data_IF_440370109273
#
_entry.id   IF_440370109273
#
_cell.length_a   1.000
_cell.length_b   1.000
_cell.length_c   1.000
_cell.angle_alpha   90.00
_cell.angle_beta   90.00
_cell.angle_gamma   90.00
#
_symmetry.space_group_name_H-M   'P 1'
#
loop_
_entity.id
_entity.type
_entity.pdbx_description
1 polymer ?
#
# COMPACT_ATOMS: atom_id res chain seq x y z
N UNK A 1 53.49 -20.58 -23.00
CA UNK A 1 52.41 -19.36 -23.60
C UNK A 1 51.59 -19.81 -23.03
N UNK A 2 51.11 -18.86 -22.05
CA UNK A 2 49.79 -19.18 -20.82
C UNK A 2 48.56 -18.77 -21.79
N UNK A 3 47.44 -19.91 -21.38
CA UNK A 3 45.71 -19.66 -21.61
C UNK A 3 45.40 -18.31 -20.94
N UNK A 4 44.57 -17.66 -21.69
CA UNK A 4 44.13 -16.95 -21.09
C UNK A 4 42.56 -17.32 -20.84
N UNK A 5 41.67 -17.10 -19.89
CA UNK A 5 40.64 -18.24 -19.43
C UNK A 5 39.97 -16.40 -19.18
N UNK A 6 39.03 -16.48 -20.43
CA UNK A 6 37.67 -15.47 -20.47
C UNK A 6 36.87 -15.96 -19.59
N UNK A 7 36.98 -15.06 -18.46
CA UNK A 7 35.42 -15.06 -17.77
C UNK A 7 34.49 -14.69 -18.30
N UNK A 8 33.86 -15.10 -18.50
CA UNK A 8 32.21 -14.39 -19.41
C UNK A 8 31.11 -13.66 -17.75
N UNK A 9 31.44 -12.55 -17.80
CA UNK A 9 30.46 -12.03 -16.56
C UNK A 9 29.14 -12.47 -17.06
N UNK A 10 28.29 -13.33 -16.53
CA UNK A 10 26.77 -13.01 -16.94
C UNK A 10 26.19 -12.05 -16.54
N UNK A 11 25.81 -11.14 -17.20
CA UNK A 11 24.98 -10.11 -16.70
C UNK A 11 23.23 -10.52 -16.41
N UNK A 12 23.33 -10.26 -15.18
CA UNK A 12 21.77 -10.82 -14.94
C UNK A 12 20.84 -9.96 -14.88
N UNK A 13 19.70 -9.91 -15.78
CA UNK A 13 18.82 -8.93 -15.71
C UNK A 13 18.29 -8.30 -14.59
N UNK A 14 18.80 -7.42 -13.56
CA UNK A 14 18.41 -6.63 -12.45
C UNK A 14 16.44 -7.30 -12.30
N UNK A 15 15.98 -8.12 -12.10
CA UNK A 15 14.18 -7.61 -11.43
C UNK A 15 14.40 -6.38 -10.99
N UNK A 16 13.35 -6.01 -11.43
CA UNK A 16 12.91 -4.84 -10.77
C UNK A 16 12.52 -4.82 -9.09
N UNK A 17 12.86 -4.97 -8.53
CA UNK A 17 12.27 -5.15 -6.94
C UNK A 17 11.19 -3.80 -6.85
N UNK A 18 9.86 -4.72 -7.37
CA UNK A 18 8.77 -3.80 -6.32
C UNK A 18 9.13 -3.91 -4.60
N UNK A 19 9.36 -2.54 -4.81
CA UNK A 19 9.69 -2.48 -2.93
C UNK A 19 8.93 -3.11 -1.99
N UNK A 20 9.09 -3.93 -1.46
CA UNK A 20 8.78 -4.73 -0.52
C UNK A 20 8.22 -4.00 0.44
N UNK A 21 7.47 -4.07 1.19
CA UNK A 21 6.83 -3.81 3.10
C UNK A 21 7.58 -3.85 4.17
N UNK A 22 8.42 -3.54 4.43
CA UNK A 22 9.42 -3.90 5.94
C UNK A 22 8.19 -4.80 6.70
N UNK A 23 8.57 -6.08 6.93
CA UNK A 23 7.80 -6.86 7.80
C UNK A 23 7.12 -5.91 9.50
N UNK A 24 8.46 -5.52 9.83
CA UNK A 24 7.78 -4.52 11.32
C UNK A 24 6.69 -3.36 10.83
N UNK A 25 6.83 -2.76 9.84
CA UNK A 25 5.91 -1.80 9.19
C UNK A 25 4.70 -2.46 9.28
N UNK A 26 4.52 -3.40 8.47
CA UNK A 26 3.22 -4.81 8.26
C UNK A 26 2.57 -4.83 9.53
N UNK A 27 3.31 -5.31 10.75
CA UNK A 27 3.35 -5.59 12.11
C UNK A 27 2.70 -4.52 12.73
N UNK A 28 3.28 -3.20 12.79
CA UNK A 28 2.91 -1.93 13.42
C UNK A 28 1.30 -1.65 12.80
N UNK A 29 0.83 -1.55 11.39
CA UNK A 29 -0.07 -1.24 11.20
C UNK A 29 -1.19 -2.20 11.03
N UNK A 30 -1.05 -3.58 11.11
CA UNK A 30 -1.67 -4.82 11.77
C UNK A 30 -2.33 -4.49 13.26
N UNK A 31 -1.27 -4.22 14.18
CA UNK A 31 -1.98 -4.17 15.46
C UNK A 31 -2.18 -2.79 15.91
N UNK A 32 -1.86 -1.56 14.81
CA UNK A 32 -3.01 -0.45 15.32
C UNK A 32 -4.33 -0.70 14.76
N UNK A 33 -4.62 -1.30 13.86
CA UNK A 33 -5.77 -1.78 13.16
C UNK A 33 -6.63 -2.94 14.33
N UNK A 34 -6.49 -3.64 14.97
CA UNK A 34 -6.96 -4.06 15.86
C UNK A 34 -7.02 -4.00 17.20
N UNK A 35 -6.02 -3.11 16.97
CA UNK A 35 -6.59 -2.47 19.01
C UNK A 35 -7.37 -1.10 18.47
N UNK A 36 -7.25 -0.10 17.49
CA UNK A 36 -8.66 0.62 17.22
C UNK A 36 -9.42 0.11 16.97
N UNK A 37 -10.16 -0.91 16.37
CA UNK A 37 -10.92 -1.45 15.89
C UNK A 37 -11.93 -2.21 16.70
N UNK A 38 -11.50 -2.21 17.81
CA UNK A 38 -12.32 -2.96 19.12
C UNK A 38 -13.07 -1.85 19.60
N UNK A 39 -14.64 -1.91 19.10
CA UNK A 39 -16.00 -1.85 19.39
C UNK A 39 -15.99 -0.20 18.33
N UNK A 40 -14.73 0.09 17.64
CA UNK A 40 -15.04 1.45 17.32
C UNK A 40 -15.37 1.69 15.63
N UNK A 41 -15.78 2.60 15.18
CA UNK A 41 -15.95 2.78 13.65
C UNK A 41 -14.48 2.98 12.95
N UNK A 42 -14.51 2.56 11.56
CA UNK A 42 -13.59 2.57 10.77
C UNK A 42 -12.52 4.02 10.38
N UNK A 43 -13.50 4.90 10.60
CA UNK A 43 -13.31 6.45 10.97
C UNK A 43 -11.69 6.57 12.13
N UNK A 44 -12.15 6.14 13.24
CA UNK A 44 -11.76 5.70 14.36
C UNK A 44 -10.11 4.74 13.93
N UNK A 45 -9.85 4.28 13.50
CA UNK A 45 -8.92 3.46 12.72
C UNK A 45 -8.07 3.83 11.79
N UNK A 46 -8.71 4.75 10.81
CA UNK A 46 -8.43 5.71 9.59
C UNK A 46 -7.36 6.85 10.11
N UNK A 47 -8.23 7.19 11.04
CA UNK A 47 -7.54 8.75 12.44
C UNK A 47 -6.46 7.89 12.92
N UNK A 48 -6.12 6.88 13.60
CA UNK A 48 -4.92 6.79 14.40
C UNK A 48 -3.97 5.49 13.85
N UNK A 49 -4.67 4.94 12.69
CA UNK A 49 -3.54 4.06 12.52
C UNK A 49 -2.68 4.72 10.83
N UNK A 50 -3.18 5.42 10.15
CA UNK A 50 -2.36 6.45 9.05
C UNK A 50 -1.70 7.37 9.32
N UNK A 51 -0.31 7.01 9.14
CA UNK A 51 0.33 8.32 9.29
C UNK A 51 1.41 7.85 10.27
N UNK A 52 1.18 6.46 10.54
CA UNK A 52 2.10 5.98 11.90
C UNK A 52 3.35 5.38 11.86
N UNK A 53 3.65 5.54 10.30
CA UNK A 53 5.31 4.71 9.63
C UNK A 53 5.45 6.11 9.34
N UNK A 54 5.30 7.11 7.67
CA UNK A 54 5.59 8.00 7.84
C UNK A 54 5.58 9.40 8.50
N UNK A 55 5.16 8.97 9.14
CA UNK A 55 5.57 10.79 10.80
C UNK A 55 6.71 10.84 10.98
N UNK A 56 7.61 9.64 10.86
CA UNK A 56 9.29 9.91 11.07
C UNK A 56 9.89 10.90 9.87
N UNK A 57 9.31 11.08 8.56
CA UNK A 57 9.91 11.69 7.53
C UNK A 57 9.23 12.82 7.49
N UNK A 58 8.23 13.14 8.10
CA UNK A 58 8.16 14.95 8.02
C UNK A 58 8.85 15.86 7.85
N UNK A 59 9.59 15.91 8.66
CA UNK A 59 11.14 16.82 8.84
C UNK A 59 11.71 16.66 7.11
N UNK A 60 11.87 15.56 6.52
CA UNK A 60 12.65 15.69 5.47
C UNK A 60 12.84 16.40 4.33
N UNK A 61 13.24 16.40 3.13
CA UNK A 61 12.66 16.68 1.82
C UNK A 61 11.69 16.27 0.98
N UNK A 62 11.34 16.71 0.36
CA UNK A 62 10.12 16.67 -0.39
C UNK A 62 10.29 14.97 -0.97
N UNK A 63 11.33 14.59 -1.30
CA UNK A 63 11.47 13.40 -1.78
C UNK A 63 11.11 12.40 -0.74
N UNK A 64 12.27 12.73 0.11
CA UNK A 64 11.90 11.74 1.56
C UNK A 64 10.56 11.95 2.46
N UNK A 65 9.82 12.67 2.25
CA UNK A 65 8.27 12.67 2.84
C UNK A 65 7.68 11.54 1.84
N UNK A 66 7.93 11.68 0.60
CA UNK A 66 6.87 11.07 0.09
C UNK A 66 7.64 9.50 -0.21
N UNK A 67 8.83 9.07 0.44
CA UNK A 67 9.68 7.79 0.41
C UNK A 67 9.21 7.34 1.32
N UNK A 68 8.76 8.25 2.53
CA UNK A 68 8.11 7.48 4.22
C UNK A 68 6.65 7.06 3.51
N UNK A 69 6.00 7.82 3.12
CA UNK A 69 4.33 7.40 2.82
C UNK A 69 4.19 6.77 1.95
N UNK A 70 5.15 6.38 0.74
CA UNK A 70 5.31 5.15 -0.09
C UNK A 70 5.41 3.79 0.95
N UNK A 71 6.26 3.74 1.84
CA UNK A 71 6.41 3.06 2.53
C UNK A 71 5.89 2.32 3.61
N UNK A 72 4.60 3.40 4.12
CA UNK A 72 3.39 3.09 4.18
C UNK A 72 2.66 2.65 3.88
N UNK A 73 2.32 3.14 2.61
CA UNK A 73 1.41 2.39 1.77
C UNK A 73 1.45 1.24 1.16
N UNK A 74 2.88 1.06 1.07
CA UNK A 74 3.72 -0.84 0.45
C UNK A 74 2.99 -1.33 2.02
N UNK A 75 3.19 -1.01 3.27
CA UNK A 75 2.60 -1.94 4.67
C UNK A 75 1.32 -1.96 4.11
N UNK A 76 0.68 -0.98 4.20
CA UNK A 76 -0.83 -0.99 3.86
C UNK A 76 -1.56 -1.92 2.57
N UNK A 77 -0.74 -2.12 1.98
CA UNK A 77 -0.99 -2.84 0.13
C UNK A 77 -0.86 -4.64 0.98
N UNK A 78 0.19 -4.26 1.67
CA UNK A 78 0.57 -5.65 2.25
C UNK A 78 -0.62 -6.55 2.91
N UNK A 79 -1.43 -5.66 3.89
CA UNK A 79 -2.15 -6.27 4.47
C UNK A 79 -3.50 -6.40 3.87
N UNK A 80 -3.81 -5.25 3.03
CA UNK A 80 -5.28 -5.39 2.00
C UNK A 80 -4.69 -6.65 1.46
N UNK A 81 -3.62 -7.14 0.58
CA UNK A 81 -3.14 -8.75 0.07
C UNK A 81 -4.00 -10.09 1.05
N UNK A 82 -3.26 -9.20 2.16
CA UNK A 82 -3.49 -10.58 2.97
C UNK A 82 -4.80 -11.00 3.83
N UNK A 83 -5.57 -9.64 3.43
CA UNK A 83 -7.10 -9.92 3.97
C UNK A 83 -8.24 -10.16 2.76
N UNK A 84 -7.61 -10.33 1.80
CA UNK A 84 -8.15 -10.91 0.07
C UNK A 84 -7.97 -11.88 -0.15
N UNK A 85 -7.54 -12.78 0.79
CA UNK A 85 -7.55 -14.25 0.77
C UNK A 85 -8.76 -14.77 1.06
N UNK A 86 -8.83 -14.39 2.48
CA UNK A 86 -10.03 -14.70 3.31
C UNK A 86 -11.69 -14.33 2.66
N UNK A 87 -10.92 -12.58 2.20
CA UNK A 87 -12.33 -12.52 1.37
C UNK A 87 -12.74 -12.74 0.13
N UNK A 88 -11.40 -13.23 -0.58
CA UNK A 88 -11.66 -14.12 -1.88
C UNK A 88 -12.35 -15.54 -1.56
N UNK A 89 -12.12 -16.49 -0.46
CA UNK A 89 -12.43 -17.52 0.14
C UNK A 89 -13.90 -17.32 0.29
N UNK A 90 -14.48 -16.33 1.14
CA UNK A 90 -16.07 -15.86 1.49
C UNK A 90 -16.67 -16.01 0.60
N UNK A 91 -16.16 -15.06 -0.38
CA UNK A 91 -16.97 -14.95 -1.90
C UNK A 91 -17.18 -15.56 -2.82
N UNK A 92 -16.62 -16.91 -2.49
CA UNK A 92 -16.52 -17.98 -3.36
C UNK A 92 -17.25 -19.10 -2.88
N UNK A 93 -17.20 -19.47 -1.37
CA UNK A 93 -18.29 -20.14 -0.57
C UNK A 93 -19.87 -19.41 -1.23
N UNK A 94 -20.22 -17.99 -1.08
CA UNK A 94 -20.78 -17.53 -1.43
C UNK A 94 -21.53 -17.43 -2.73
N UNK A 95 -20.54 -17.73 -3.49
CA UNK A 95 -21.24 -17.37 -4.97
C UNK A 95 -21.16 -16.03 -5.11
N UNK A 96 -20.31 -15.20 -4.51
CA UNK A 96 -20.32 -13.23 -5.21
C UNK A 96 -18.64 -13.62 -5.75
N UNK A 97 -17.83 -14.36 -6.05
CA UNK A 97 -16.39 -14.02 -6.17
C UNK A 97 -16.22 -13.20 -7.44
N UNK A 98 -17.21 -12.92 -9.03
CA UNK A 98 -17.16 -12.24 -9.80
C UNK A 98 -17.50 -10.83 -9.36
N UNK A 99 -18.47 -11.00 -9.22
CA UNK A 99 -18.68 -9.42 -8.05
C UNK A 99 -17.47 -8.64 -7.31
N UNK A 100 -17.55 -9.31 -6.55
CA UNK A 100 -16.59 -9.01 -5.24
C UNK A 100 -14.51 -8.78 -6.61
N UNK A 101 -13.97 -9.14 -6.95
CA UNK A 101 -12.90 -8.92 -8.04
C UNK A 101 -13.12 -8.25 -8.65
N UNK A 102 -14.58 -8.04 -9.53
CA UNK A 102 -14.86 -6.56 -10.78
C UNK A 102 -14.90 -5.41 -9.81
N UNK A 103 -15.38 -5.83 -8.38
CA UNK A 103 -15.33 -3.98 -7.67
C UNK A 103 -13.73 -4.13 -7.17
N UNK A 104 -13.14 -4.83 -7.04
CA UNK A 104 -11.56 -4.79 -6.46
C UNK A 104 -10.69 -3.71 -7.91
N UNK A 105 -11.10 -4.52 -9.14
CA UNK A 105 -10.71 -4.42 -10.25
C UNK A 105 -10.53 -2.63 -10.65
N UNK A 106 -12.43 -2.80 -10.22
CA UNK A 106 -13.12 -0.75 -10.69
C UNK A 106 -11.86 0.37 -9.80
N UNK A 107 -12.31 -0.75 -8.45
CA UNK A 107 -11.42 0.01 -7.24
C UNK A 107 -9.79 0.76 -7.30
N UNK A 108 -8.94 -0.46 -7.62
CA UNK A 108 -7.57 -0.24 -8.19
C UNK A 108 -7.72 1.65 -9.49
N UNK A 109 -8.92 0.99 -10.49
CA UNK A 109 -8.12 1.97 -11.51
C UNK A 109 -8.74 3.67 -11.22
N UNK A 110 -9.79 3.31 -10.00
CA UNK A 110 -10.19 4.57 -9.42
C UNK A 110 -9.57 5.01 -8.73
N UNK A 111 -8.63 4.71 -8.00
CA UNK A 111 -7.62 5.22 -6.83
C UNK A 111 -6.68 5.79 -7.63
N UNK A 112 -5.89 4.73 -8.82
CA UNK A 112 -4.70 5.44 -9.67
C UNK A 112 -5.13 6.38 -10.34
N UNK A 113 -6.92 6.74 -10.87
CA UNK A 113 -6.70 7.79 -11.84
C UNK A 113 -7.11 9.05 -10.75
N UNK A 114 -7.45 8.86 -9.25
CA UNK A 114 -8.06 9.57 -8.56
C UNK A 114 -6.42 10.37 -7.74
N UNK A 115 -5.39 9.68 -8.05
CA UNK A 115 -4.28 10.36 -7.16
C UNK A 115 -3.59 10.38 -8.40
N UNK A 116 -3.74 10.40 -9.74
CA UNK A 116 -2.92 11.35 -10.85
C UNK A 116 -3.72 12.90 -10.49
N UNK A 117 -5.03 12.82 -10.36
CA UNK A 117 -5.50 14.28 -10.38
C UNK A 117 -5.37 14.48 -9.27
N UNK A 118 -4.85 14.10 -7.80
CA UNK A 118 -4.20 14.41 -6.98
C UNK A 118 -2.97 15.16 -7.10
N UNK A 119 -1.92 14.40 -7.95
CA UNK A 119 -0.80 14.84 -8.59
C UNK A 119 -1.09 16.13 -9.13
N UNK A 120 -1.90 15.63 -10.24
CA UNK A 120 -2.21 17.19 -11.75
C UNK A 120 -2.59 18.42 -10.75
N UNK A 121 -3.45 18.12 -10.09
CA UNK A 121 -4.39 19.56 -9.18
C UNK A 121 -3.46 20.26 -8.06
N UNK A 122 -2.35 19.20 -7.21
CA UNK A 122 -1.10 20.23 -6.32
C UNK A 122 -0.45 21.43 -7.07
N UNK A 123 -0.32 21.58 -8.20
CA UNK A 123 -0.01 22.31 -9.11
C UNK A 123 1.65 22.05 -9.34
N UNK A 124 2.72 22.87 -8.91
CA UNK A 124 4.44 22.83 -9.84
C UNK A 124 5.25 22.58 -9.26
N UNK A 125 6.04 21.55 -9.44
CA UNK A 125 7.60 21.50 -8.03
C UNK A 125 7.18 19.92 -7.87
N UNK A 126 8.17 20.15 -6.87
CA UNK A 126 8.02 18.72 -6.13
C UNK A 126 7.14 17.88 -5.51
N UNK A 127 6.24 19.27 -4.66
CA UNK A 127 5.32 19.36 -4.05
C UNK A 127 3.94 18.45 -3.90
N UNK A 128 3.94 18.20 -5.60
CA UNK A 128 2.60 17.27 -6.38
C UNK A 128 3.17 15.69 -5.87
N UNK A 129 4.28 15.20 -5.92
CA UNK A 129 4.97 13.53 -5.36
C UNK A 129 4.39 13.35 -4.01
N UNK A 130 3.73 14.42 -2.82
CA UNK A 130 3.81 14.05 -1.74
C UNK A 130 1.73 13.55 -1.88
N UNK A 131 1.37 14.93 -3.03
CA UNK A 131 -0.16 14.86 -2.59
C UNK A 131 -0.97 13.25 -3.50
N UNK A 132 0.27 12.81 -4.47
CA UNK A 132 -0.11 11.54 -5.07
C UNK A 132 0.39 10.36 -4.30
N UNK A 133 1.38 10.57 -3.35
CA UNK A 133 1.74 9.56 -2.27
C UNK A 133 0.56 9.23 -1.28
N UNK A 134 -0.02 10.25 -0.58
CA UNK A 134 -0.62 10.33 0.42
C UNK A 134 -1.95 9.87 -0.31
N UNK A 135 -2.47 10.06 -1.31
CA UNK A 135 -3.45 9.64 -1.75
C UNK A 135 -3.82 8.37 -2.27
N UNK A 136 -2.52 7.76 -1.90
CA UNK A 136 -2.15 6.17 -2.53
C UNK A 136 -2.12 5.12 -1.33
N UNK A 137 -1.55 6.11 -0.38
CA UNK A 137 -1.44 5.43 0.92
C UNK A 137 -3.08 5.23 1.87
N UNK A 138 -3.52 6.25 1.79
CA UNK A 138 -4.87 6.64 2.02
C UNK A 138 -6.10 5.82 1.74
N UNK A 139 -6.19 5.42 0.19
CA UNK A 139 -7.36 4.99 -0.35
C UNK A 139 -6.51 3.54 -0.27
N UNK A 140 -5.47 3.25 0.10
CA UNK A 140 -5.22 1.63 0.13
C UNK A 140 -5.22 1.35 1.61
N UNK A 141 -5.04 1.92 2.47
CA UNK A 141 -5.52 2.02 3.58
C UNK A 141 -6.77 2.13 4.09
N UNK A 142 -7.90 2.45 3.69
CA UNK A 142 -9.39 3.02 3.33
C UNK A 142 -10.16 1.83 3.20
N UNK A 143 -9.17 0.78 2.41
CA UNK A 143 -9.52 -0.54 1.37
C UNK A 143 -9.17 -1.45 2.17
N UNK A 144 -8.44 -1.57 2.70
CA UNK A 144 -7.45 -2.52 3.77
C UNK A 144 -8.62 -2.78 5.09
N UNK A 145 -8.55 -1.33 5.62
CA UNK A 145 -9.66 -1.35 6.95
C UNK A 145 -11.26 -1.73 6.04
N UNK A 146 -11.61 -1.46 5.38
CA UNK A 146 -12.79 -1.93 4.83
C UNK A 146 -13.13 -3.47 4.74
N UNK A 147 -11.93 -3.97 4.29
CA UNK A 147 -11.92 -5.56 4.46
C UNK A 147 -11.96 -6.53 5.70
N UNK A 148 -10.71 -5.78 6.40
CA UNK A 148 -10.79 -6.20 8.05
C UNK A 148 -12.55 -5.79 8.51
N UNK A 149 -12.85 -4.99 8.63
CA UNK A 149 -14.29 -4.88 9.42
C UNK A 149 -15.02 -5.83 8.78
N UNK A 150 -14.92 -6.17 7.33
CA UNK A 150 -16.03 -7.10 6.53
C UNK A 150 -15.76 -8.72 6.87
N UNK A 151 -14.25 -8.73 7.19
CA UNK A 151 -14.28 -10.23 7.94
C UNK A 151 -14.58 -10.14 9.43
N UNK A 152 -13.94 -9.70 10.24
CA UNK A 152 -14.13 -9.34 12.07
C UNK A 152 -15.16 -8.74 12.46
N UNK A 153 -16.02 -7.84 11.93
CA UNK A 153 -16.92 -6.62 12.81
C UNK A 153 -18.14 -7.53 12.05
#
# INVERSE_FOLDING_TARGET
MRPFVLALFLLVPGAAQAQQAQPADVQTLQSCVQNYANGAPQSRVIGGCVGIIDGAFRNGTTLEIAEGIMREHAAWDTLLNAWWQPMKARAQANGTWDRLLASQRQWIRDRDAECQRAYDSAGGGSIRVIYAAECQRDLTAAKAVDFFYSLYK
#
